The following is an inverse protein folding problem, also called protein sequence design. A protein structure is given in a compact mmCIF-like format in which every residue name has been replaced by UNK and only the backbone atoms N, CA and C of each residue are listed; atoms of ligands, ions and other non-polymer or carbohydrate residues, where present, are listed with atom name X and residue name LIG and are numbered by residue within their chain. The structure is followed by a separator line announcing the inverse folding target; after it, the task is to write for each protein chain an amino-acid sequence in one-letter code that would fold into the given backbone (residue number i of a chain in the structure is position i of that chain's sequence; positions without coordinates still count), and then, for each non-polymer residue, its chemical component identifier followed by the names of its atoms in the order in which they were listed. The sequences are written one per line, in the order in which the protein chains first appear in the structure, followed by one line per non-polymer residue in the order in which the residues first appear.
data_IF_735012454197
#
_entry.id   IF_735012454197
#
_cell.length_a   1.000
_cell.length_b   1.000
_cell.length_c   1.000
_cell.angle_alpha   90.00
_cell.angle_beta   90.00
_cell.angle_gamma   90.00
#
_symmetry.space_group_name_H-M   'P 1'
#
loop_
_entity.id
_entity.type
_entity.pdbx_description
1 polymer ?
#
# COMPACT_ATOMS: atom_id res chain seq x y z
N UNK A 1 -1.39 -5.07 -13.10
CA UNK A 1 -1.77 -6.48 -13.70
C UNK A 1 -3.71 -5.71 -14.40
N UNK A 2 -3.66 -5.58 -15.32
CA UNK A 2 -5.37 -5.25 -15.66
C UNK A 2 -6.09 -6.45 -16.19
N UNK A 3 -7.42 -6.43 -15.90
CA UNK A 3 -8.23 -7.75 -16.28
C UNK A 3 -8.22 -7.73 -17.51
N UNK A 4 -8.74 -8.85 -18.33
CA UNK A 4 -8.68 -9.35 -19.65
C UNK A 4 -10.28 -8.35 -19.71
N UNK A 5 -11.19 -7.87 -19.09
CA UNK A 5 -12.42 -7.02 -19.22
C UNK A 5 -12.07 -5.48 -18.83
N UNK A 6 -11.84 -4.82 -19.69
CA UNK A 6 -11.73 -3.34 -19.19
C UNK A 6 -12.79 -2.30 -18.74
N UNK A 7 -12.84 -1.68 -17.99
CA UNK A 7 -14.14 -1.21 -17.16
C UNK A 7 -14.78 0.21 -18.60
N UNK A 8 -16.26 0.50 -18.82
CA UNK A 8 -17.06 0.68 -19.78
C UNK A 8 -16.51 2.49 -19.49
N UNK A 9 -15.47 3.11 -19.96
CA UNK A 9 -14.94 4.38 -20.13
C UNK A 9 -14.48 4.85 -21.57
N UNK A 10 -14.81 6.00 -21.52
CA UNK A 10 -14.26 7.00 -22.90
C UNK A 10 -13.38 6.57 -23.16
N UNK A 11 -12.06 6.78 -22.57
CA UNK A 11 -10.64 6.37 -22.73
C UNK A 11 -9.69 5.57 -21.34
N UNK A 12 -9.21 5.32 -21.53
CA UNK A 12 -8.03 4.53 -20.25
C UNK A 12 -7.09 4.24 -20.51
N UNK A 13 -6.24 5.29 -19.83
CA UNK A 13 -4.59 5.30 -19.89
C UNK A 13 -4.03 4.06 -18.85
N UNK A 14 -3.36 2.96 -19.39
CA UNK A 14 -3.16 1.97 -18.05
C UNK A 14 -2.03 1.11 -18.92
N UNK A 15 -0.71 1.18 -18.48
CA UNK A 15 0.12 0.83 -19.09
C UNK A 15 0.38 -0.86 -18.95
N UNK A 16 -0.79 -1.02 -17.80
CA UNK A 16 -0.59 -2.70 -17.36
C UNK A 16 -1.60 -3.28 -18.21
N UNK A 17 -2.40 -2.76 -19.42
CA UNK A 17 -3.41 -3.37 -20.68
C UNK A 17 -2.54 -4.61 -21.25
N UNK A 18 -2.84 -5.78 -21.85
CA UNK A 18 -2.73 -6.37 -23.06
C UNK A 18 -2.01 -6.35 -24.17
N UNK A 19 -2.53 -5.06 -24.24
CA UNK A 19 -2.26 -4.27 -25.53
C UNK A 19 -1.53 -3.27 -25.82
N UNK A 20 -0.88 -3.35 -24.69
CA UNK A 20 0.37 -1.89 -23.98
C UNK A 20 1.58 -2.06 -24.51
N UNK A 21 2.11 -1.24 -25.76
CA UNK A 21 3.48 -1.58 -25.96
C UNK A 21 4.41 -0.25 -25.37
N UNK A 22 4.31 0.34 -24.34
CA UNK A 22 4.80 1.10 -23.60
C UNK A 22 6.44 0.57 -23.34
N UNK A 23 6.10 -0.12 -22.85
CA UNK A 23 7.27 -0.68 -21.48
C UNK A 23 7.27 -0.23 -20.53
N UNK A 24 6.29 0.68 -19.84
CA UNK A 24 5.79 1.17 -19.13
C UNK A 24 5.45 0.61 -17.88
N UNK A 25 4.59 -0.94 -17.59
CA UNK A 25 3.98 -1.23 -17.13
C UNK A 25 4.45 -1.00 -15.41
N UNK A 26 5.82 -0.96 -15.15
CA UNK A 26 6.26 -1.05 -13.68
C UNK A 26 6.04 1.03 -13.39
N UNK A 27 5.20 1.96 -13.90
CA UNK A 27 5.26 3.29 -13.39
C UNK A 27 4.08 2.86 -12.50
N UNK A 28 4.42 3.63 -11.38
CA UNK A 28 3.25 3.85 -10.77
C UNK A 28 1.68 5.27 -10.68
N UNK A 29 0.94 4.82 -10.16
CA UNK A 29 -0.35 5.73 -10.72
C UNK A 29 -0.03 7.11 -11.32
N UNK A 30 0.75 7.58 -9.84
CA UNK A 30 1.47 9.29 -10.06
C UNK A 30 2.15 9.56 -11.17
N UNK A 31 2.85 8.56 -12.00
CA UNK A 31 3.74 8.65 -12.94
C UNK A 31 3.19 8.59 -14.34
N UNK A 32 2.12 7.82 -14.39
CA UNK A 32 1.34 7.60 -15.33
C UNK A 32 0.16 9.18 -15.56
N UNK A 33 -0.27 9.16 -13.95
CA UNK A 33 -0.69 10.77 -14.30
C UNK A 33 0.28 12.06 -14.63
N UNK A 34 1.35 12.06 -14.26
CA UNK A 34 2.17 13.14 -14.74
C UNK A 34 2.30 13.24 -16.20
N UNK A 35 2.90 11.72 -16.58
CA UNK A 35 2.69 11.64 -18.24
C UNK A 35 1.40 12.02 -19.15
N UNK A 36 0.48 11.52 -18.34
CA UNK A 36 -0.74 12.18 -18.97
C UNK A 36 -1.27 14.20 -18.98
N UNK A 37 -0.92 14.40 -17.63
CA UNK A 37 -0.65 15.90 -17.88
C UNK A 37 0.51 16.48 -18.57
N UNK A 38 1.39 15.93 -18.72
CA UNK A 38 2.10 16.46 -19.68
C UNK A 38 1.71 16.40 -21.71
N UNK A 39 1.00 15.61 -21.47
CA UNK A 39 0.46 15.20 -23.11
C UNK A 39 -0.94 16.13 -23.42
N UNK A 40 -1.53 16.27 -22.01
CA UNK A 40 -2.54 17.19 -21.76
C UNK A 40 -1.81 19.04 -22.34
N UNK A 41 -1.16 19.25 -21.65
CA UNK A 41 -0.52 20.47 -21.83
C UNK A 41 0.69 20.55 -23.11
N UNK A 42 1.20 19.57 -23.93
CA UNK A 42 1.28 19.51 -25.26
C UNK A 42 0.28 19.91 -26.24
N UNK A 43 -1.03 18.87 -25.84
CA UNK A 43 -2.28 19.25 -26.92
C UNK A 43 -2.91 20.66 -26.99
N UNK A 44 -3.01 21.27 -25.19
CA UNK A 44 -3.55 22.73 -25.44
C UNK A 44 -2.57 23.63 -25.73
N UNK A 45 -1.18 23.72 -25.50
CA UNK A 45 -0.44 24.29 -26.70
C UNK A 45 -0.42 24.32 -27.95
N UNK A 46 -0.50 23.08 -28.18
CA UNK A 46 -0.91 23.15 -30.29
C UNK A 46 -2.15 23.41 -30.68
N UNK A 47 -2.84 23.84 -29.46
CA UNK A 47 -4.24 24.46 -29.91
C UNK A 47 -4.31 25.90 -29.51
N UNK A 48 -3.12 26.37 -29.32
CA UNK A 48 -2.98 27.83 -28.83
C UNK A 48 -3.93 27.94 -27.69
N UNK A 49 -4.01 27.29 -26.66
CA UNK A 49 -4.23 27.44 -25.26
C UNK A 49 -3.79 28.38 -24.20
N UNK A 50 -2.54 28.38 -24.21
CA UNK A 50 -1.70 29.37 -23.93
C UNK A 50 -1.11 30.42 -24.32
N UNK A 51 -1.95 30.91 -25.37
CA UNK A 51 -1.34 32.24 -26.02
C UNK A 51 -1.91 33.41 -24.91
N UNK A 52 -2.60 33.53 -24.04
CA UNK A 52 -3.37 34.32 -23.27
C UNK A 52 -3.15 33.72 -21.77
N UNK A 53 -2.44 32.80 -21.28
CA UNK A 53 -2.66 32.15 -20.15
C UNK A 53 -1.39 31.35 -19.85
N UNK A 54 -0.79 31.61 -18.55
CA UNK A 54 0.51 30.71 -18.20
C UNK A 54 0.22 29.20 -18.20
N UNK A 55 1.59 28.91 -18.98
CA UNK A 55 1.71 27.50 -18.90
C UNK A 55 1.80 26.85 -17.38
N UNK A 56 1.27 25.83 -16.65
CA UNK A 56 1.46 25.58 -16.27
C UNK A 56 3.05 24.98 -15.71
N UNK A 57 3.71 24.88 -14.54
CA UNK A 57 5.52 24.67 -14.41
C UNK A 57 5.43 23.19 -13.86
N UNK A 58 5.23 22.03 -14.95
CA UNK A 58 5.06 20.72 -14.98
C UNK A 58 6.76 19.74 -14.03
N UNK A 59 7.59 20.56 -14.69
CA UNK A 59 8.93 20.45 -13.43
C UNK A 59 8.87 20.53 -12.11
N UNK A 60 8.18 21.43 -11.74
CA UNK A 60 7.75 22.45 -9.94
C UNK A 60 6.57 20.55 -9.18
N UNK A 61 6.36 20.19 -10.46
CA UNK A 61 5.54 18.82 -9.53
C UNK A 61 5.99 17.98 -9.64
N UNK A 62 7.31 17.59 -9.83
CA UNK A 62 8.48 16.46 -9.79
C UNK A 62 8.15 15.45 -8.64
N UNK A 63 8.31 16.50 -7.22
CA UNK A 63 8.76 16.03 -6.26
C UNK A 63 7.13 15.24 -5.66
N UNK A 64 6.14 16.15 -5.69
CA UNK A 64 5.03 14.94 -6.12
C UNK A 64 4.46 13.59 -6.68
N UNK A 65 5.60 13.43 -7.32
CA UNK A 65 5.67 12.50 -8.47
C UNK A 65 7.28 11.36 -8.14
N UNK A 66 7.67 11.91 -7.33
CA UNK A 66 8.77 11.62 -6.57
C UNK A 66 8.25 10.72 -5.58
N UNK A 67 7.45 11.45 -4.51
CA UNK A 67 6.80 11.58 -3.26
C UNK A 67 6.12 9.57 -3.85
N UNK A 68 5.23 9.73 -4.65
CA UNK A 68 4.00 8.93 -4.42
C UNK A 68 4.86 8.02 -5.21
N UNK A 69 5.35 7.72 -6.45
CA UNK A 69 6.71 6.57 -6.80
C UNK A 69 7.26 6.07 -5.96
N UNK A 70 8.12 6.49 -5.21
CA UNK A 70 8.66 6.02 -4.00
C UNK A 70 7.85 5.02 -2.83
N UNK A 71 6.65 5.93 -2.43
CA UNK A 71 5.30 5.77 -1.94
C UNK A 71 5.06 4.13 -2.29
N UNK A 72 5.06 4.06 -3.51
CA UNK A 72 3.85 2.65 -4.45
C UNK A 72 5.11 1.66 -4.34
N UNK A 73 6.29 1.62 -3.89
CA UNK A 73 7.19 0.98 -3.79
C UNK A 73 7.54 0.35 -4.96
N UNK A 74 7.53 0.96 -6.00
CA UNK A 74 7.65 0.55 -7.37
C UNK A 74 9.55 0.48 -7.73
N UNK A 75 9.97 -0.48 -8.82
CA UNK A 75 10.77 -0.44 -9.07
C UNK A 75 11.68 0.74 -9.79
N UNK A 76 12.83 1.16 -8.97
CA UNK A 76 13.16 2.89 -9.10
C UNK A 76 14.61 2.33 -10.63
N UNK A 77 14.19 2.40 -11.33
CA UNK A 77 15.07 1.86 -13.06
C UNK A 77 13.85 2.74 -13.72
N UNK A 78 14.86 2.82 -15.13
CA UNK A 78 14.42 3.82 -16.05
C UNK A 78 13.45 5.05 -15.63
N UNK A 79 12.68 5.49 -16.38
CA UNK A 79 11.53 6.47 -16.36
C UNK A 79 11.77 6.70 -14.29
N UNK A 80 11.31 5.76 -13.45
CA UNK A 80 10.97 5.95 -12.15
C UNK A 80 12.09 6.78 -11.78
N UNK A 81 13.40 5.74 -12.23
CA UNK A 81 14.75 6.54 -11.35
C UNK A 81 14.74 8.02 -11.90
N UNK A 82 14.40 8.74 -13.33
CA UNK A 82 14.58 9.71 -13.78
C UNK A 82 13.61 10.97 -12.74
N UNK A 83 12.38 10.15 -13.02
CA UNK A 83 11.63 11.01 -11.67
C UNK A 83 11.99 11.22 -10.77
N UNK A 84 12.23 10.03 -9.38
CA UNK A 84 12.55 10.18 -8.69
C UNK A 84 13.91 11.12 -7.79
N UNK A 85 15.15 11.24 -9.00
CA UNK A 85 16.12 11.53 -9.46
C UNK A 85 15.53 13.64 -8.97
N UNK A 86 15.23 13.31 -10.17
CA UNK A 86 14.72 15.12 -10.43
C UNK A 86 13.91 15.28 -9.42
N UNK A 87 12.82 14.75 -8.88
CA UNK A 87 11.76 15.21 -7.86
C UNK A 87 12.59 15.33 -6.71
N UNK A 88 13.50 14.58 -6.03
CA UNK A 88 14.16 14.69 -4.97
C UNK A 88 14.97 16.17 -5.03
N UNK A 89 14.90 16.49 -5.95
CA UNK A 89 16.03 18.10 -6.46
C UNK A 89 14.96 19.16 -6.20
N UNK A 90 14.05 18.83 -6.65
CA UNK A 90 13.06 19.92 -6.77
C UNK A 90 12.13 19.90 -5.20
N UNK A 91 12.03 18.70 -4.41
CA UNK A 91 11.49 18.52 -3.33
C UNK A 91 12.67 19.22 -1.94
N UNK A 92 14.11 19.31 -2.26
CA UNK A 92 14.99 19.60 -1.81
C UNK A 92 14.73 21.79 -2.11
N UNK A 93 14.34 21.96 -2.65
CA UNK A 93 13.67 23.51 -2.39
C UNK A 93 12.59 23.98 -1.90
N UNK A 94 11.81 22.80 -1.61
CA UNK A 94 10.69 23.39 -0.04
C UNK A 94 9.69 23.98 -0.86
N UNK A 95 9.44 24.00 -2.21
CA UNK A 95 8.29 25.07 -3.14
C UNK A 95 7.08 24.42 -2.74
N UNK A 96 6.95 23.21 -2.27
CA UNK A 96 5.55 22.60 -1.82
C UNK A 96 5.39 22.83 -0.69
N UNK A 97 4.14 23.73 -0.61
CA UNK A 97 3.89 23.99 0.75
C UNK A 97 3.26 22.26 1.89
N UNK A 98 2.85 22.21 1.24
CA UNK A 98 2.55 20.40 1.71
C UNK A 98 3.26 20.09 2.34
N UNK A 99 4.50 19.59 1.38
CA UNK A 99 6.14 18.87 1.55
C UNK A 99 6.34 19.70 2.24
N UNK A 100 6.65 20.66 2.34
CA UNK A 100 7.39 21.61 3.11
C UNK A 100 6.85 21.68 4.69
N UNK A 101 5.40 21.56 4.92
CA UNK A 101 5.00 21.46 6.62
C UNK A 101 5.45 19.81 6.89
N UNK A 102 4.96 19.17 6.19
CA UNK A 102 5.69 17.81 6.86
C UNK A 102 7.50 17.70 7.01
N UNK A 103 7.82 17.93 6.12
CA UNK A 103 9.65 18.01 6.52
C UNK A 103 9.54 19.44 7.97
N UNK A 104 8.71 20.11 8.14
CA UNK A 104 8.72 21.28 9.39
C UNK A 104 8.33 20.02 10.76
N UNK A 105 7.20 19.29 10.73
CA UNK A 105 6.53 18.35 11.26
C UNK A 105 7.37 16.90 11.81
N UNK A 106 8.54 17.15 10.67
CA UNK A 106 9.08 15.74 10.71
C UNK A 106 10.21 15.81 11.57
N UNK A 107 10.90 17.09 11.29
CA UNK A 107 12.17 17.68 12.19
C UNK A 107 13.16 17.66 10.78
N UNK A 108 13.07 17.33 9.56
CA UNK A 108 13.80 17.55 8.67
C UNK A 108 14.42 18.67 8.19
N UNK A 109 15.42 19.17 8.37
CA UNK A 109 16.08 20.17 8.14
C UNK A 109 17.17 20.03 6.34
N UNK A 110 17.87 18.67 6.51
CA UNK A 110 18.50 18.34 4.98
C UNK A 110 17.39 18.00 3.66
N UNK A 111 18.04 17.92 2.97
CA UNK A 111 17.62 17.61 1.75
C UNK A 111 16.67 16.19 1.23
N UNK A 112 15.45 16.40 1.36
CA UNK A 112 14.77 14.90 1.35
C UNK A 112 15.73 13.57 0.60
N UNK A 113 15.30 12.74 0.87
CA UNK A 113 15.80 11.36 0.30
C UNK A 113 14.81 10.26 -0.09
N UNK A 114 15.28 9.22 -0.59
CA UNK A 114 14.08 8.03 -1.02
C UNK A 114 13.70 7.91 0.27
N UNK A 115 14.79 7.46 1.65
CA UNK A 115 13.97 7.18 3.14
C UNK A 115 13.06 8.47 3.71
N UNK A 116 13.35 9.68 2.90
CA UNK A 116 12.53 10.75 3.93
C UNK A 116 10.99 10.46 2.63
N UNK A 117 10.70 9.94 2.23
CA UNK A 117 9.70 9.98 0.78
C UNK A 117 8.50 8.84 1.91
N UNK A 118 9.75 7.69 1.50
CA UNK A 118 9.07 6.41 1.69
C UNK A 118 8.61 6.12 3.22
N UNK A 119 9.46 6.58 4.32
CA UNK A 119 9.41 6.33 5.56
C UNK A 119 9.20 7.54 6.68
N UNK A 120 9.21 8.53 6.07
CA UNK A 120 8.67 9.65 6.87
C UNK A 120 7.15 10.49 6.49
N UNK A 121 7.61 10.94 5.05
CA UNK A 121 6.35 11.18 4.45
C UNK A 121 5.45 10.77 3.61
N UNK A 122 5.47 9.40 3.46
CA UNK A 122 4.27 8.33 3.03
C UNK A 122 3.25 7.67 4.13
N UNK A 123 3.93 7.16 5.11
CA UNK A 123 3.40 7.10 6.54
C UNK A 123 3.04 8.09 7.37
N UNK A 124 2.96 9.17 6.84
CA UNK A 124 2.33 10.78 7.11
C UNK A 124 0.76 10.52 6.55
N UNK A 125 1.19 11.01 5.69
CA UNK A 125 0.01 11.16 4.38
C UNK A 125 -0.73 9.74 4.63
N UNK A 126 -0.28 8.58 4.44
CA UNK A 126 -0.94 7.32 4.42
C UNK A 126 -1.84 7.37 5.87
N UNK A 127 -1.36 7.73 6.76
CA UNK A 127 -2.48 7.65 8.30
C UNK A 127 -3.96 8.23 8.31
N UNK A 128 -3.46 8.95 7.70
CA UNK A 128 -5.22 9.96 7.79
C UNK A 128 -6.03 8.78 7.02
N UNK A 129 -5.52 8.03 6.01
CA UNK A 129 -6.71 6.98 5.48
C UNK A 129 -6.62 5.77 6.20
N UNK A 130 -6.15 5.38 7.68
CA UNK A 130 -5.63 4.50 8.43
C UNK A 130 -6.64 4.61 9.68
N UNK A 131 -6.55 5.79 9.90
CA UNK A 131 -7.35 6.05 11.41
C UNK A 131 -7.61 7.25 11.79
N UNK A 132 -8.02 8.18 10.46
CA UNK A 132 -8.51 9.30 10.94
C UNK A 132 -9.09 9.38 9.24
N UNK A 133 -9.22 11.04 8.86
CA UNK A 133 -9.75 10.85 7.15
C UNK A 133 -8.52 10.94 6.06
N UNK A 134 -9.22 10.15 4.72
CA UNK A 134 -8.44 9.92 3.90
C UNK A 134 -8.25 10.70 3.21
N UNK A 135 -8.79 11.97 3.13
CA UNK A 135 -8.87 13.53 2.09
C UNK A 135 -7.76 13.93 2.49
N UNK A 136 -7.11 14.18 4.00
CA UNK A 136 -6.51 15.34 4.40
C UNK A 136 -4.81 14.87 3.48
N UNK A 137 -4.68 13.93 3.16
CA UNK A 137 -3.21 13.69 2.29
C UNK A 137 -3.77 14.21 1.08
N UNK A 138 -4.51 14.37 0.45
CA UNK A 138 -4.94 15.07 -1.11
C UNK A 138 -4.78 17.00 -0.45
N UNK A 139 -5.96 17.19 0.59
CA UNK A 139 -5.83 18.61 0.96
C UNK A 139 -4.34 19.41 1.07
N UNK A 140 -3.24 18.61 1.61
CA UNK A 140 -2.12 19.08 2.02
C UNK A 140 -1.50 18.92 0.68
N UNK A 141 -1.38 17.99 -0.32
CA UNK A 141 -0.50 18.16 -0.72
C UNK A 141 -0.72 18.53 -2.47
N UNK A 142 -2.06 19.47 -2.32
CA UNK A 142 -2.88 20.25 -3.25
C UNK A 142 -2.91 21.69 -3.00
N UNK A 143 -2.68 22.13 -1.30
CA UNK A 143 -2.55 23.42 -0.99
C UNK A 143 -1.73 24.33 -1.51
N UNK A 144 -1.70 25.71 -1.55
CA UNK A 144 -1.16 26.74 -1.78
C UNK A 144 -0.59 27.76 -0.33
N UNK A 145 -1.56 27.30 0.80
CA UNK A 145 -1.63 28.22 1.99
C UNK A 145 -0.57 27.82 2.56
N UNK A 146 0.31 27.92 3.01
CA UNK A 146 1.62 27.73 4.12
C UNK A 146 0.73 27.16 5.13
N UNK A 147 0.62 28.17 5.84
CA UNK A 147 -0.52 28.19 7.28
C UNK A 147 -1.75 27.07 7.55
N UNK A 148 -2.37 26.68 6.31
CA UNK A 148 -3.35 25.74 6.32
C UNK A 148 -2.57 24.28 6.31
N UNK A 149 -1.57 24.51 5.23
CA UNK A 149 -0.47 22.95 5.05
C UNK A 149 0.00 22.64 6.50
N UNK A 150 0.46 23.81 7.21
CA UNK A 150 1.37 23.33 8.59
C UNK A 150 0.17 22.63 9.76
N UNK A 151 -0.96 23.37 9.66
CA UNK A 151 -2.44 22.45 9.74
C UNK A 151 -2.70 21.00 9.59
N UNK A 152 -2.73 21.26 8.61
CA UNK A 152 -2.61 19.85 7.89
C UNK A 152 -1.97 18.15 8.06
N UNK A 153 -0.89 19.29 8.09
CA UNK A 153 0.69 18.42 8.56
C UNK A 153 0.93 17.82 9.86
N UNK A 154 0.11 18.57 10.82
CA UNK A 154 -0.09 18.50 12.42
C UNK A 154 -1.01 17.11 12.72
N UNK A 155 -2.15 17.83 12.02
CA UNK A 155 -2.93 16.98 12.48
C UNK A 155 -2.77 15.06 11.75
N UNK A 156 -2.20 15.07 10.18
CA UNK A 156 -1.25 13.78 10.21
C UNK A 156 -0.56 13.20 10.80
N UNK A 157 0.20 13.78 11.63
CA UNK A 157 1.14 13.57 12.53
C UNK A 157 0.65 13.48 13.83
N UNK A 158 -0.20 13.72 14.01
CA UNK A 158 -1.01 12.92 15.37
C UNK A 158 -1.46 11.74 15.11
N UNK A 159 -2.13 11.75 13.64
CA UNK A 159 -2.86 10.15 12.99
C UNK A 159 -1.63 9.59 13.03
N UNK A 160 -0.28 9.60 12.41
CA UNK A 160 0.36 8.73 12.37
C UNK A 160 0.93 8.31 14.01
N UNK A 161 1.16 8.93 14.39
CA UNK A 161 1.47 8.46 16.18
C UNK A 161 0.37 7.71 16.86
N UNK A 162 -0.61 8.39 16.52
CA UNK A 162 -1.96 7.48 16.58
C UNK A 162 -1.90 6.02 16.16
N UNK A 163 -1.86 5.91 15.13
CA UNK A 163 -1.27 4.89 13.97
C UNK A 163 -0.04 3.85 14.57
N UNK A 164 0.78 4.52 14.84
CA UNK A 164 1.68 3.65 15.86
C UNK A 164 1.80 2.81 16.75
N UNK A 165 0.76 3.83 17.41
CA UNK A 165 0.43 3.26 19.07
C UNK A 165 -0.33 2.08 18.75
N UNK A 166 -1.54 2.04 18.07
CA UNK A 166 -2.36 1.07 17.45
C UNK A 166 -1.40 0.16 16.90
N UNK A 167 -0.85 0.03 15.91
CA UNK A 167 0.32 -0.85 14.97
C UNK A 167 1.10 -2.08 16.30
N UNK A 168 1.73 -0.80 17.07
CA UNK A 168 2.40 -1.32 18.00
C UNK A 168 1.92 -2.65 18.88
N UNK A 169 0.35 -1.98 19.39
CA UNK A 169 -0.77 -2.38 20.51
C UNK A 169 -0.94 -4.51 19.66
N UNK A 170 -1.26 -4.14 18.04
CA UNK A 170 -1.97 -5.33 17.89
C UNK A 170 -0.89 -6.24 17.34
N UNK A 171 0.47 -5.76 16.85
CA UNK A 171 1.50 -6.69 16.36
C UNK A 171 1.71 -7.54 17.95
N UNK A 172 2.28 -6.79 18.82
CA UNK A 172 3.03 -7.59 20.07
C UNK A 172 1.62 -8.49 19.98
N UNK A 173 0.65 -8.59 20.95
CA UNK A 173 -0.50 -9.19 20.85
C UNK A 173 -0.78 -10.43 19.81
N UNK A 174 -0.40 -10.02 18.11
CA UNK A 174 -0.87 -11.20 16.99
C UNK A 174 0.66 -11.75 16.73
N UNK A 175 1.65 -11.33 17.38
CA UNK A 175 3.39 -11.71 17.65
C UNK A 175 3.50 -13.23 18.25
N UNK A 176 2.74 -12.64 19.84
CA UNK A 176 2.39 -13.48 20.74
C UNK A 176 1.36 -14.98 20.43
N UNK A 177 0.42 -14.95 19.86
CA UNK A 177 -0.78 -15.63 18.84
C UNK A 177 -0.15 -16.54 18.08
N UNK A 178 0.80 -15.83 17.22
CA UNK A 178 1.25 -16.30 16.12
C UNK A 178 2.52 -17.38 16.59
N UNK A 179 3.17 -17.06 17.35
CA UNK A 179 4.24 -17.88 18.22
C UNK A 179 3.33 -19.45 18.60
N UNK A 180 2.55 -18.79 19.54
CA UNK A 180 1.62 -19.92 19.81
C UNK A 180 1.35 -21.01 19.17
N UNK A 181 0.86 -20.33 17.98
CA UNK A 181 0.11 -21.38 16.91
C UNK A 181 1.30 -22.15 16.32
N UNK A 182 2.18 -21.67 15.86
CA UNK A 182 3.75 -22.32 15.33
C UNK A 182 4.15 -23.47 16.50
N UNK A 183 4.40 -23.09 17.58
CA UNK A 183 4.73 -24.05 18.23
C UNK A 183 3.74 -25.01 18.52
N UNK A 184 2.40 -24.75 18.91
CA UNK A 184 1.82 -25.91 18.85
C UNK A 184 1.54 -26.64 17.51
N UNK A 185 1.21 -26.11 16.55
CA UNK A 185 1.23 -26.71 14.86
C UNK A 185 2.37 -26.32 14.04
N UNK A 186 3.33 -26.97 13.90
CA UNK A 186 4.64 -26.60 13.46
C UNK A 186 4.60 -26.97 11.94
N UNK A 187 3.28 -27.90 11.70
CA UNK A 187 3.32 -28.12 10.25
C UNK A 187 2.30 -27.07 9.25
N UNK A 188 1.73 -25.78 10.04
CA UNK A 188 1.18 -24.95 9.57
C UNK A 188 1.78 -24.12 8.57
N UNK A 189 1.19 -24.11 7.12
CA UNK A 189 1.54 -23.68 6.28
C UNK A 189 1.43 -21.89 6.36
N UNK A 190 0.47 -22.08 7.11
CA UNK A 190 0.15 -20.58 7.38
C UNK A 190 -0.17 -19.66 8.94
N UNK A 191 -0.36 -18.26 9.14
CA UNK A 191 -0.51 -17.88 10.16
C UNK A 191 -1.49 -16.93 9.94
N UNK A 192 -2.63 -17.62 10.86
CA UNK A 192 -4.07 -16.72 10.98
C UNK A 192 -4.20 -16.55 12.09
N UNK A 193 -4.53 -15.19 12.72
CA UNK A 193 -4.90 -14.51 13.91
C UNK A 193 -5.96 -13.97 13.59
N UNK A 194 -6.83 -14.32 15.04
CA UNK A 194 -8.14 -12.96 14.95
C UNK A 194 -8.14 -12.36 16.35
N UNK A 195 -8.10 -11.08 16.54
CA UNK A 195 -8.75 -10.85 17.88
C UNK A 195 -9.87 -9.48 17.83
N UNK A 196 -10.71 -9.46 18.96
CA UNK A 196 -11.21 -7.95 19.25
C UNK A 196 -11.02 -7.09 19.31
N UNK A 197 -10.90 -6.05 18.86
CA UNK A 197 -10.40 -4.40 19.51
C UNK A 197 -9.36 -4.12 18.83
N UNK A 198 -8.72 -5.17 17.56
CA UNK A 198 -7.85 -4.75 16.36
C UNK A 198 -8.54 -3.76 15.95
N UNK A 199 -7.86 -2.84 14.69
CA UNK A 199 -8.14 -2.08 14.36
C UNK A 199 -7.84 -1.93 12.92
N UNK A 200 -8.98 -2.10 11.95
CA UNK A 200 -8.91 -2.74 11.05
C UNK A 200 -7.84 -1.85 9.63
N UNK A 201 -7.69 -0.43 9.71
CA UNK A 201 -6.84 0.10 9.34
C UNK A 201 -4.84 -0.19 9.40
N UNK A 202 -4.94 -1.26 10.44
CA UNK A 202 -2.89 -1.77 10.93
C UNK A 202 -3.34 -3.07 10.59
N UNK A 203 -4.33 -3.72 10.31
CA UNK A 203 -3.90 -5.61 10.00
C UNK A 203 -2.72 -5.99 9.02
N UNK A 204 -3.19 -4.97 8.13
CA UNK A 204 -2.15 -5.39 6.87
C UNK A 204 -1.19 -4.95 7.11
N UNK A 205 -0.48 -4.03 8.32
CA UNK A 205 0.92 -3.61 8.47
C UNK A 205 1.36 -5.02 9.04
N UNK A 206 0.74 -5.58 10.03
CA UNK A 206 0.84 -6.40 11.15
C UNK A 206 1.16 -7.88 10.50
N UNK A 207 -0.02 -8.06 9.31
CA UNK A 207 0.11 -8.64 8.61
C UNK A 207 1.65 -9.26 7.92
N UNK A 208 2.11 -8.10 7.28
CA UNK A 208 3.12 -7.69 6.56
C UNK A 208 4.02 -8.21 7.84
N UNK A 209 4.32 -8.35 8.48
CA UNK A 209 5.53 -7.66 9.41
C UNK A 209 5.45 -9.19 10.47
N UNK A 210 4.49 -9.82 10.42
CA UNK A 210 4.17 -11.47 10.94
C UNK A 210 4.87 -12.35 9.56
N UNK A 211 4.04 -12.23 8.21
CA UNK A 211 5.30 -13.04 7.15
C UNK A 211 6.71 -12.78 7.28
N UNK A 212 7.22 -11.52 7.26
CA UNK A 212 8.51 -11.49 7.43
C UNK A 212 8.81 -11.74 8.41
N UNK A 213 8.78 -11.99 10.55
CA UNK A 213 9.34 -12.11 11.05
C UNK A 213 9.13 -14.04 11.26
N UNK A 214 7.97 -14.86 10.70
CA UNK A 214 7.44 -16.22 10.56
C UNK A 214 7.94 -16.89 9.00
N UNK A 215 8.20 -15.79 8.17
CA UNK A 215 8.29 -16.52 6.71
C UNK A 215 7.15 -17.53 6.50
N UNK A 216 5.74 -17.27 6.73
CA UNK A 216 4.83 -17.92 6.11
C UNK A 216 3.96 -16.94 5.84
N UNK A 217 2.76 -17.32 4.90
CA UNK A 217 1.32 -16.37 4.53
C UNK A 217 0.79 -16.34 5.75
N UNK A 218 0.89 -14.88 6.22
CA UNK A 218 0.09 -14.10 7.25
C UNK A 218 -1.08 -14.04 6.91
N UNK A 219 -2.65 -13.63 8.06
CA UNK A 219 -3.91 -13.34 7.73
C UNK A 219 -4.01 -13.03 9.36
N UNK A 220 -3.96 -11.24 9.45
CA UNK A 220 -4.80 -10.61 10.59
C UNK A 220 -6.28 -9.91 10.38
N UNK A 221 -6.76 -10.68 11.24
CA UNK A 221 -8.36 -10.87 10.95
C UNK A 221 -8.68 -9.58 12.72
N UNK A 222 -9.59 -8.48 12.18
CA UNK A 222 -9.46 -7.55 13.07
C UNK A 222 -11.10 -7.95 13.15
N UNK A 223 -11.77 -8.51 14.61
CA UNK A 223 -13.31 -8.59 14.97
C UNK A 223 -14.04 -7.67 15.40
N UNK A 224 -15.01 -7.36 14.73
CA UNK A 224 -15.87 -6.26 15.44
C UNK A 224 -17.12 -6.42 16.80
N UNK A 225 -16.95 -5.68 17.59
CA UNK A 225 -18.03 -6.04 17.94
C UNK A 225 -19.07 -5.95 18.26
N UNK A 226 -20.01 -7.30 18.77
CA UNK A 226 -21.03 -7.86 18.53
C UNK A 226 -22.45 -6.98 18.47
N UNK A 227 -22.70 -6.52 17.27
CA UNK A 227 -23.89 -5.63 17.50
C UNK A 227 -25.13 -6.44 17.21
N UNK A 228 -26.61 -5.75 16.90
CA UNK A 228 -27.72 -6.48 16.55
C UNK A 228 -27.95 -6.79 15.14
N UNK A 229 -26.97 -7.88 14.64
CA UNK A 229 -26.78 -8.28 13.35
C UNK A 229 -25.97 -9.62 12.99
N UNK A 230 -25.12 -9.76 14.28
CA UNK A 230 -23.90 -10.68 14.49
C UNK A 230 -22.92 -10.27 14.22
N UNK A 231 -21.41 -10.35 14.97
CA UNK A 231 -20.32 -9.95 14.87
C UNK A 231 -19.58 -10.35 13.07
N UNK A 232 -19.05 -9.23 12.33
CA UNK A 232 -18.01 -9.41 11.30
C UNK A 232 -16.40 -9.60 11.92
N UNK A 233 -15.78 -9.71 10.80
CA UNK A 233 -14.28 -9.69 11.10
C UNK A 233 -13.69 -9.35 9.77
N UNK A 234 -12.90 -8.18 9.59
CA UNK A 234 -12.30 -7.63 9.01
C UNK A 234 -10.73 -8.12 8.65
N UNK A 235 -10.12 -9.09 7.20
CA UNK A 235 -9.10 -9.28 7.15
C UNK A 235 -8.33 -9.14 6.24
N UNK A 236 -6.54 -8.60 6.39
CA UNK A 236 -5.78 -8.47 5.60
C UNK A 236 -4.50 -9.53 5.47
N UNK A 237 -4.53 -10.02 4.56
CA UNK A 237 -3.36 -11.00 3.99
C UNK A 237 -2.14 -10.50 3.42
N UNK A 238 -0.64 -11.26 3.51
CA UNK A 238 0.13 -10.69 2.85
C UNK A 238 1.07 -12.43 2.89
N UNK A 239 1.40 -13.14 1.36
CA UNK A 239 1.92 -13.99 0.89
C UNK A 239 3.60 -14.50 0.88
N UNK A 240 3.78 -15.43 1.17
CA UNK A 240 5.17 -15.56 0.56
C UNK A 240 5.07 -15.93 -0.90
N UNK A 241 6.45 -15.81 -1.47
CA UNK A 241 6.65 -16.24 -2.72
C UNK A 241 6.78 -17.64 -3.22
N UNK A 242 5.93 -18.31 -4.24
CA UNK A 242 4.96 -19.76 -4.39
C UNK A 242 4.12 -19.84 -3.74
N UNK A 243 3.51 -18.93 -3.06
CA UNK A 243 1.96 -19.26 -2.11
C UNK A 243 1.13 -17.65 -2.83
N UNK A 244 -0.40 -18.42 -3.53
CA UNK A 244 -1.25 -18.00 -4.07
C UNK A 244 -2.45 -17.40 -3.29
N UNK A 245 -2.61 -16.41 -2.40
CA UNK A 245 -3.13 -15.85 -1.15
C UNK A 245 -4.56 -15.50 -1.89
N UNK A 246 -4.28 -14.51 -2.91
CA UNK A 246 -5.71 -14.19 -3.34
C UNK A 246 -6.66 -15.11 -4.24
N UNK A 247 -5.78 -16.46 -4.27
CA UNK A 247 -6.85 -17.34 -5.00
C UNK A 247 -7.27 -18.39 -3.80
N UNK A 248 -6.69 -18.61 -2.99
CA UNK A 248 -7.06 -19.19 -1.08
C UNK A 248 -8.57 -18.26 -0.71
N UNK A 249 -8.50 -17.04 -1.40
CA UNK A 249 -9.04 -16.21 -0.45
C UNK A 249 -10.61 -16.25 -1.22
N UNK A 250 -10.26 -16.08 -2.56
CA UNK A 250 -11.14 -16.11 -3.96
C UNK A 250 -12.00 -17.34 -3.68
N UNK A 251 -11.54 -18.44 -3.27
CA UNK A 251 -11.93 -19.66 -3.41
C UNK A 251 -12.91 -19.84 -2.01
N UNK A 252 -12.28 -19.27 -0.69
CA UNK A 252 -12.98 -19.07 0.28
C UNK A 252 -14.40 -18.24 0.04
N UNK A 253 -14.34 -17.23 -0.24
CA UNK A 253 -15.78 -16.46 -0.79
C UNK A 253 -16.84 -17.18 -1.70
N UNK A 254 -16.23 -18.23 -2.89
CA UNK A 254 -16.70 -19.30 -3.64
C UNK A 254 -17.47 -20.08 -2.54
N UNK A 255 -16.71 -20.54 -1.73
CA UNK A 255 -17.71 -21.86 -0.66
C UNK A 255 -18.33 -20.96 0.16
N UNK A 256 -18.84 -19.67 0.13
CA UNK A 256 -20.00 -18.93 0.89
C UNK A 256 -19.38 -18.85 2.29
N UNK A 257 -17.86 -19.22 2.68
CA UNK A 257 -17.63 -18.82 4.06
C UNK A 257 -16.90 -16.79 4.24
N UNK A 258 -16.87 -16.46 3.10
CA UNK A 258 -16.23 -14.80 3.23
C UNK A 258 -17.85 -14.47 2.94
N UNK A 259 -18.46 -13.02 3.64
CA UNK A 259 -19.08 -12.36 2.74
C UNK A 259 -18.71 -11.39 2.02
N UNK A 260 -17.25 -11.15 2.06
CA UNK A 260 -16.42 -10.34 0.82
C UNK A 260 -14.62 -10.76 1.02
N UNK A 261 -14.06 -10.86 -0.47
CA UNK A 261 -12.61 -11.80 -0.17
C UNK A 261 -12.47 -11.41 -1.72
N UNK A 262 -11.24 -11.31 -2.02
CA UNK A 262 -10.51 -10.94 -2.84
C UNK A 262 -8.70 -10.69 -2.83
N UNK A 263 -8.12 -10.63 -4.00
CA UNK A 263 -6.41 -10.19 -3.62
C UNK A 263 -5.62 -10.59 -5.52
N UNK A 264 -4.78 -10.80 -4.85
CA UNK A 264 -3.28 -10.64 -5.62
C UNK A 264 -2.69 -11.72 -4.93
N UNK A 265 -1.98 -12.47 -6.01
CA UNK A 265 -0.94 -13.50 -5.29
C UNK A 265 -0.09 -13.51 -3.71
N UNK A 266 -0.01 -12.06 -3.42
CA UNK A 266 1.16 -11.95 -2.38
C UNK A 266 0.12 -11.03 -1.54
N UNK A 267 -1.09 -10.72 -1.92
CA UNK A 267 -1.67 -10.07 -0.60
C UNK A 267 -3.22 -10.12 -0.57
N UNK A 268 -4.51 -10.46 0.34
CA UNK A 268 -5.55 -10.31 0.10
C UNK A 268 -6.31 -9.86 1.33
N UNK A 269 -7.53 -8.61 0.79
CA UNK A 269 -8.55 -8.69 1.82
C UNK A 269 -9.81 -9.57 1.53
N UNK A 270 -10.27 -9.43 3.50
CA UNK A 270 -11.59 -10.64 3.63
C UNK A 270 -12.24 -10.08 4.40
N UNK A 271 -13.61 -10.48 4.54
CA UNK A 271 -14.81 -9.58 5.24
C UNK A 271 -15.48 -11.12 5.68
N UNK A 272 -15.45 -11.67 6.50
CA UNK A 272 -15.65 -12.85 7.31
C UNK A 272 -16.91 -12.62 8.84
N UNK A 273 -18.09 -13.59 8.51
CA UNK A 273 -19.10 -13.09 9.74
C UNK A 273 -17.98 -14.23 11.00
N UNK A 274 -18.10 -13.48 11.86
CA UNK A 274 -17.29 -14.04 13.27
C UNK A 274 -18.11 -15.59 13.40
N UNK A 275 -19.19 -16.09 13.24
CA UNK A 275 -19.71 -17.98 13.41
C UNK A 275 -18.75 -18.68 12.67
N UNK A 276 -18.67 -18.15 11.29
CA UNK A 276 -17.62 -18.67 10.19
C UNK A 276 -16.18 -19.14 10.32
N UNK A 277 -16.02 -18.10 11.46
CA UNK A 277 -13.83 -17.80 11.84
C UNK A 277 -13.63 -19.08 11.25
N UNK A 278 -14.29 -20.23 12.55
CA UNK A 278 -13.05 -21.42 12.69
C UNK A 278 -13.46 -22.04 11.24
N UNK A 279 -14.26 -22.24 10.08
CA UNK A 279 -14.47 -22.70 9.37
C UNK A 279 -13.52 -22.28 8.09
N UNK A 280 -13.30 -20.83 7.92
CA UNK A 280 -12.49 -20.16 7.03
C UNK A 280 -11.42 -20.44 7.44
N UNK A 281 -10.92 -20.33 9.06
CA UNK A 281 -9.55 -20.88 9.16
C UNK A 281 -9.53 -22.34 8.40
N UNK A 282 -9.79 -23.43 8.96
CA UNK A 282 -9.52 -24.40 8.96
C UNK A 282 -9.70 -24.91 6.54
N UNK A 283 -10.41 -23.90 6.33
CA UNK A 283 -10.16 -23.83 4.85
C UNK A 283 -8.97 -23.16 4.18
N UNK A 284 -8.66 -22.10 4.47
CA UNK A 284 -7.65 -21.35 4.07
C UNK A 284 -6.33 -22.32 4.80
N UNK A 285 -6.10 -22.82 5.64
CA UNK A 285 -4.95 -23.40 6.41
C UNK A 285 -4.82 -24.59 5.24
N UNK A 286 -5.69 -25.29 5.00
CA UNK A 286 -6.14 -26.37 4.19
C UNK A 286 -5.28 -26.51 2.83
N UNK A 287 -6.14 -25.06 2.27
CA UNK A 287 -5.41 -24.45 0.66
C UNK A 287 -4.40 -24.22 0.76
N UNK A 288 -3.58 -23.49 1.79
CA UNK A 288 -2.03 -22.99 1.31
C UNK A 288 -1.15 -23.88 2.01
N UNK A 289 -1.52 -25.27 2.67
CA UNK A 289 -1.06 -26.32 2.64
C UNK A 289 -0.96 -27.31 1.64
N UNK A 290 -2.21 -27.49 1.09
CA UNK A 290 -1.94 -28.05 -0.17
C UNK A 290 -1.14 -27.16 -1.38
N UNK A 291 -0.90 -26.03 -1.06
CA UNK A 291 -0.01 -24.88 -2.32
C UNK A 291 1.70 -25.58 -2.04
N UNK A 292 1.88 -25.10 -0.22
CA UNK A 292 3.00 -25.53 -0.06
C UNK A 292 3.89 -26.74 -0.15
N UNK A 293 2.69 -28.03 -0.37
CA UNK A 293 3.21 -29.26 -0.94
C UNK A 293 3.87 -28.88 -2.80
N UNK A 294 3.40 -28.53 -3.50
CA UNK A 294 3.99 -28.58 -4.36
C UNK A 294 4.90 -27.20 -5.22
N UNK A 295 4.93 -26.12 -3.76
CA UNK A 295 5.94 -24.96 -3.63
C UNK A 295 6.19 -24.81 -2.47
N UNK A 296 7.61 -25.83 -2.56
CA UNK A 296 7.95 -25.15 -0.87
C UNK A 296 8.26 -23.94 -0.82
N UNK A 297 8.33 -23.88 0.52
CA UNK A 297 8.62 -22.31 1.16
C UNK A 297 10.60 -22.43 1.25
N UNK A 298 11.02 -21.48 0.31
CA UNK A 298 12.04 -21.49 -0.02
C UNK A 298 12.89 -19.82 0.38
N UNK A 299 13.84 -20.23 1.58
CA UNK A 299 14.27 -18.78 1.51
C UNK A 299 15.49 -18.76 0.87
N UNK A 300 15.44 -17.11 -0.31
CA UNK A 300 16.56 -16.76 -0.55
C UNK A 300 17.82 -15.95 -0.32
N UNK A 301 18.83 -16.06 -1.08
CA UNK A 301 20.05 -15.30 -0.82
C UNK A 301 20.55 -14.97 -2.12
N UNK A 302 19.81 -13.38 -2.42
CA UNK A 302 20.31 -13.13 -3.29
C UNK A 302 22.02 -12.45 -3.57
N UNK A 303 22.74 -13.49 -4.35
CA UNK A 303 23.75 -13.09 -4.99
C UNK A 303 24.27 -12.56 -6.10
N UNK A 304 24.60 -10.61 -5.70
CA UNK A 304 24.42 -9.99 -6.74
C UNK A 304 25.83 -10.11 -7.53
N UNK A 305 27.21 -10.20 -6.79
CA UNK A 305 28.32 -10.69 -7.39
C UNK A 305 29.13 -11.78 -7.10
N UNK A 306 30.55 -12.68 -7.51
CA UNK A 306 31.30 -13.71 -6.68
C UNK A 306 32.38 -12.68 -7.20
N UNK A 307 33.00 -12.52 -6.22
CA UNK A 307 34.42 -11.02 -6.09
C UNK A 307 35.46 -12.57 -5.72
N UNK A 308 36.42 -12.79 -6.94
CA UNK A 308 37.87 -13.37 -6.92
C UNK A 308 39.41 -12.72 -6.98
#
# INVERSE_FOLDING_TARGET
QAEPALPPVHALVNPNRLDDESGLGQLAAVGVTFLFVVALNRALRQRGFFETREEPPLLEWLDLVALGTVCDVVPLTGVNRAFVRQGLAVMARRGNAGLSALAHVADIDEPPTTYHAGFVFGPRINAGGRVGRSELGAQLLSTEDPAHAQTLAQELDLYNSERRAIETQVLDEAQEMAARQVAERPQAAAIIVAAKGWHPGVIGIVASRLKDRFHLPAIVIALESEGEGGGTGKGSGRSVAGLDLGAAVTAAKQAGLLINGGGHKMAAGLTVATDKLPDLVSFLESRITEQSRDRPIARGIGIDAVLG
#
